data_IF_620306944070
#
_entry.id   IF_620306944070
#
_cell.length_a   1.000
_cell.length_b   1.000
_cell.length_c   1.000
_cell.angle_alpha   90.00
_cell.angle_beta   90.00
_cell.angle_gamma   90.00
#
_symmetry.space_group_name_H-M   'P 1'
#
loop_
_entity.id
_entity.type
_entity.pdbx_description
1 polymer ?
#
# COMPACT_ATOMS: atom_id res chain seq x y z
N UNK A 1 -16.92 10.53 -30.13
CA UNK A 1 -15.96 11.15 -29.24
C UNK A 1 -15.57 10.19 -28.03
N UNK A 2 -15.21 8.81 -28.38
CA UNK A 2 -15.71 7.60 -27.42
C UNK A 2 -14.43 6.77 -27.25
N UNK A 3 -13.39 6.71 -28.37
CA UNK A 3 -12.25 5.96 -29.00
C UNK A 3 -10.81 6.62 -28.50
N UNK A 4 -10.22 7.11 -27.53
CA UNK A 4 -8.58 7.66 -27.28
C UNK A 4 -8.26 7.87 -25.78
N UNK A 5 -9.43 6.60 -24.84
CA UNK A 5 -8.07 6.64 -23.81
C UNK A 5 -8.49 4.79 -23.85
N UNK A 6 -7.16 4.40 -24.25
CA UNK A 6 -6.75 2.48 -23.75
C UNK A 6 -7.59 2.19 -22.04
N UNK A 7 -8.23 1.24 -22.83
CA UNK A 7 -8.80 0.68 -21.16
C UNK A 7 -7.70 0.61 -20.43
N UNK A 8 -7.95 1.45 -19.19
CA UNK A 8 -6.45 1.65 -18.08
C UNK A 8 -6.92 0.24 -17.25
N UNK A 9 -5.72 -0.29 -17.04
CA UNK A 9 -5.41 -1.76 -16.33
C UNK A 9 -5.62 -1.39 -15.13
N UNK A 10 -5.53 -2.38 -14.21
CA UNK A 10 -5.32 -2.20 -12.52
C UNK A 10 -4.09 -1.93 -12.16
N UNK A 11 -2.81 -2.41 -13.18
CA UNK A 11 -1.60 -2.30 -12.95
C UNK A 11 -1.55 -0.70 -13.06
N UNK A 12 -2.10 -0.12 -14.19
CA UNK A 12 -1.76 1.61 -14.31
C UNK A 12 -2.63 2.22 -13.41
N UNK A 13 -3.48 2.14 -12.98
CA UNK A 13 -4.15 2.56 -12.05
C UNK A 13 -3.57 2.43 -10.58
N UNK A 14 -2.98 1.48 -10.52
CA UNK A 14 -2.03 1.08 -9.07
C UNK A 14 -0.42 1.71 -8.84
N UNK A 15 -0.07 1.90 -10.23
CA UNK A 15 0.99 3.07 -10.22
C UNK A 15 0.70 4.06 -10.22
N UNK A 16 -0.35 4.74 -10.70
CA UNK A 16 -1.07 6.22 -10.01
C UNK A 16 -1.03 6.46 -8.60
N UNK A 17 -1.83 5.39 -8.53
CA UNK A 17 -2.02 5.34 -6.27
C UNK A 17 -0.78 5.65 -6.03
N UNK A 18 0.47 4.70 -6.17
CA UNK A 18 1.66 4.50 -5.91
C UNK A 18 2.13 6.49 -6.17
N UNK A 19 2.13 6.77 -7.04
CA UNK A 19 2.55 8.25 -6.97
C UNK A 19 2.03 9.14 -6.25
N UNK A 20 0.71 9.24 -5.92
CA UNK A 20 -0.41 9.69 -5.56
C UNK A 20 -0.14 10.08 -3.98
N UNK A 21 0.12 8.60 -3.33
CA UNK A 21 0.54 8.12 -1.93
C UNK A 21 1.80 9.11 -1.32
N UNK A 22 2.72 8.74 -2.67
CA UNK A 22 3.78 9.24 -2.29
C UNK A 22 4.41 11.24 -2.60
N UNK A 23 3.47 11.32 -2.51
CA UNK A 23 3.12 13.71 -2.58
C UNK A 23 3.23 13.99 -1.94
N UNK A 24 3.99 14.99 -1.66
CA UNK A 24 4.05 15.87 -0.62
C UNK A 24 3.34 16.38 0.53
N UNK A 25 2.11 16.69 -0.15
CA UNK A 25 1.06 17.02 0.52
C UNK A 25 0.16 16.16 1.06
N UNK A 26 0.27 15.94 2.10
CA UNK A 26 -0.92 15.51 2.83
C UNK A 26 -2.02 14.84 3.00
N UNK A 27 -2.81 16.28 2.05
CA UNK A 27 -4.61 15.46 1.63
C UNK A 27 -4.59 15.00 0.89
N UNK A 28 -3.44 15.65 -0.23
CA UNK A 28 -3.12 14.17 -1.83
C UNK A 28 -3.02 13.10 -1.86
N UNK A 29 -2.47 12.95 -0.62
CA UNK A 29 -1.84 11.51 0.08
C UNK A 29 -3.35 10.79 0.75
N UNK A 30 -3.78 11.23 1.43
CA UNK A 30 -5.04 11.17 1.99
C UNK A 30 -6.17 10.92 1.38
N UNK A 31 -6.32 11.83 -0.21
CA UNK A 31 -7.75 11.51 -0.93
C UNK A 31 -7.21 10.10 -1.48
N UNK A 32 -6.13 9.97 -1.97
CA UNK A 32 -5.78 8.67 -3.05
C UNK A 32 -5.56 7.20 -2.23
N UNK A 33 -5.33 7.52 -0.86
CA UNK A 33 -5.94 6.49 0.11
C UNK A 33 -6.88 5.76 0.06
N UNK A 34 -7.57 7.13 0.54
CA UNK A 34 -9.47 6.51 0.25
C UNK A 34 -9.81 5.85 -0.81
N UNK A 35 -8.98 6.56 -2.08
CA UNK A 35 -9.64 6.21 -3.38
C UNK A 35 -9.09 4.43 -3.85
N UNK A 36 -7.71 4.13 -2.49
CA UNK A 36 -7.54 2.81 -3.29
C UNK A 36 -8.45 1.98 -2.35
N UNK A 37 -8.70 2.56 -0.76
CA UNK A 37 -9.34 1.59 -0.34
C UNK A 37 -11.08 1.40 -1.13
N UNK A 38 -11.45 2.09 -2.04
CA UNK A 38 -12.29 1.91 -2.59
C UNK A 38 -12.43 1.07 -3.81
N UNK A 39 -11.04 1.01 -4.22
CA UNK A 39 -10.54 -0.12 -5.72
C UNK A 39 -10.37 -1.39 -5.14
N UNK A 40 -9.80 -1.41 -3.81
CA UNK A 40 -9.35 -2.60 -3.57
C UNK A 40 -10.75 -3.14 -2.85
N UNK A 41 -11.87 -2.87 -2.25
CA UNK A 41 -12.67 -3.23 -1.82
C UNK A 41 -13.62 -3.80 -3.14
N UNK A 42 -13.88 -2.91 -4.32
CA UNK A 42 -14.70 -2.99 -5.63
C UNK A 42 -13.77 -4.00 -6.38
N UNK A 43 -12.44 -4.09 -6.53
CA UNK A 43 -12.02 -5.32 -7.30
C UNK A 43 -10.89 -6.15 -6.69
N UNK A 44 -11.61 -6.72 -5.46
CA UNK A 44 -11.41 -7.61 -4.38
C UNK A 44 -10.45 -8.65 -5.34
N UNK A 45 -11.18 -9.58 -6.26
CA UNK A 45 -10.71 -10.94 -6.74
C UNK A 45 -9.35 -10.60 -7.67
N UNK A 46 -9.84 -9.49 -8.40
CA UNK A 46 -8.48 -8.74 -9.56
C UNK A 46 -7.08 -8.55 -8.64
N UNK A 47 -7.21 -7.97 -7.22
CA UNK A 47 -6.52 -7.70 -6.62
C UNK A 47 -5.49 -8.93 -6.20
N UNK A 48 -6.33 -9.71 -5.53
CA UNK A 48 -5.76 -10.99 -5.02
C UNK A 48 -5.10 -12.10 -6.37
N UNK A 49 -5.64 -11.46 -7.33
CA UNK A 49 -4.79 -12.26 -8.23
C UNK A 49 -3.63 -11.39 -8.47
N UNK A 50 -3.32 -10.58 -8.43
CA UNK A 50 -2.25 -9.56 -8.89
C UNK A 50 -1.30 -10.30 -7.61
N UNK A 51 -2.09 -9.93 -6.26
CA UNK A 51 -1.30 -10.44 -4.95
C UNK A 51 -0.45 -11.57 -4.79
N UNK A 52 -0.97 -12.86 -5.47
CA UNK A 52 -0.65 -14.03 -5.42
C UNK A 52 0.21 -14.17 -7.19
N UNK A 53 0.07 -13.88 -7.95
CA UNK A 53 0.58 -14.18 -9.13
C UNK A 53 1.83 -13.68 -9.45
N UNK A 54 2.73 -14.15 -9.91
CA UNK A 54 4.23 -14.04 -10.61
C UNK A 54 5.17 -13.23 -11.29
N UNK A 55 3.81 -12.41 -11.77
CA UNK A 55 4.36 -11.83 -13.06
C UNK A 55 5.30 -10.05 -12.04
N UNK A 56 6.71 -10.67 -12.86
CA UNK A 56 7.58 -9.66 -12.01
C UNK A 56 7.78 -8.43 -12.15
N UNK A 57 6.68 -7.52 -13.35
CA UNK A 57 6.69 -5.76 -13.45
C UNK A 57 5.38 -5.76 -12.29
N UNK A 58 4.73 -7.00 -11.87
CA UNK A 58 3.44 -6.54 -10.83
C UNK A 58 3.84 -6.53 -9.50
N UNK A 59 5.06 -7.49 -9.11
CA UNK A 59 5.70 -7.83 -7.97
C UNK A 59 6.18 -6.28 -7.55
N UNK A 60 6.92 -5.79 -8.44
CA UNK A 60 7.44 -3.99 -8.27
C UNK A 60 6.55 -2.88 -7.73
N UNK A 61 5.11 -3.16 -8.91
CA UNK A 61 4.07 -2.10 -8.17
C UNK A 61 3.68 -2.17 -6.82
N UNK A 62 3.53 -3.92 -6.16
CA UNK A 62 3.15 -4.04 -5.23
C UNK A 62 3.68 -3.62 -4.20
N UNK A 63 5.02 -4.16 -4.49
CA UNK A 63 6.10 -4.14 -3.40
C UNK A 63 5.93 -2.55 -3.08
N UNK A 64 5.76 -1.10 -4.26
CA UNK A 64 5.88 0.38 -4.62
C UNK A 64 5.06 0.44 -2.87
N UNK A 65 3.81 0.00 -4.07
CA UNK A 65 2.41 0.26 -2.67
C UNK A 65 2.41 -0.26 -1.56
N UNK A 66 3.06 -1.59 -1.24
CA UNK A 66 3.00 -1.73 0.27
C UNK A 66 3.92 -0.71 1.22
N UNK A 67 5.03 -0.40 0.37
CA UNK A 67 5.86 0.19 0.73
C UNK A 67 5.44 2.37 0.98
N UNK A 68 4.89 2.48 0.54
CA UNK A 68 3.81 3.49 0.57
C UNK A 68 2.70 3.78 1.56
N UNK A 69 2.53 2.52 1.53
CA UNK A 69 1.16 2.31 2.47
C UNK A 69 1.59 2.20 4.14
N UNK A 70 2.99 1.37 4.35
CA UNK A 70 3.21 1.34 5.44
C UNK A 70 4.42 2.51 6.27
N UNK A 71 4.57 3.73 5.00
CA UNK A 71 5.25 4.98 5.10
C UNK A 71 3.85 6.29 5.38
N UNK A 72 2.64 5.64 4.97
CA UNK A 72 1.29 6.28 5.55
C UNK A 72 1.19 5.95 6.92
N UNK A 73 0.88 4.97 7.35
CA UNK A 73 0.68 4.76 8.49
C UNK A 73 1.51 4.93 9.91
N UNK A 74 3.24 5.23 9.40
CA UNK A 74 4.16 5.53 9.96
C UNK A 74 4.10 7.42 10.09
N UNK A 75 2.43 8.12 9.68
CA UNK A 75 2.87 9.40 9.19
C UNK A 75 2.88 9.71 10.51
N UNK A 76 3.61 10.92 10.61
CA UNK A 76 4.30 11.60 12.01
C UNK A 76 3.00 12.78 12.38
N UNK A 77 2.13 13.47 11.28
CA UNK A 77 1.35 14.50 11.31
C UNK A 77 -0.09 14.49 12.84
N UNK A 78 -0.04 14.83 13.32
CA UNK A 78 -0.76 15.20 14.11
C UNK A 78 -2.32 15.90 14.24
N UNK A 79 -2.34 16.03 12.92
CA UNK A 79 -3.31 16.76 12.43
C UNK A 79 -4.68 15.80 12.14
N UNK A 80 -5.70 15.92 11.92
CA UNK A 80 -7.08 15.45 11.83
C UNK A 80 -7.07 14.66 10.68
N UNK A 81 -6.28 15.42 9.70
CA UNK A 81 -6.24 14.29 8.19
C UNK A 81 -5.14 13.50 8.49
N UNK A 82 -3.57 13.91 9.11
CA UNK A 82 -2.64 12.99 9.39
C UNK A 82 -3.00 11.79 9.85
N UNK A 83 -4.09 11.76 11.00
CA UNK A 83 -4.39 10.66 11.92
C UNK A 83 -5.23 9.71 10.93
N UNK A 84 -6.23 10.38 10.12
CA UNK A 84 -7.46 9.46 9.27
C UNK A 84 -5.98 8.80 8.17
N UNK A 85 -5.41 9.89 7.50
CA UNK A 85 -4.54 8.73 6.43
C UNK A 85 -3.95 7.46 6.65
N UNK A 86 -3.11 8.04 8.29
CA UNK A 86 -2.59 6.05 9.29
C UNK A 86 -3.83 5.12 9.18
N UNK A 87 -5.07 5.38 9.62
CA UNK A 87 -6.52 4.80 9.42
C UNK A 87 -6.61 3.90 7.94
N UNK A 88 -6.70 4.92 7.15
CA UNK A 88 -6.95 4.59 5.99
C UNK A 88 -6.14 3.54 5.39
N UNK A 89 -4.90 4.00 5.25
CA UNK A 89 -3.61 3.39 4.50
C UNK A 89 -3.37 1.95 5.87
N UNK A 90 -4.04 2.06 6.84
CA UNK A 90 -4.29 0.49 7.91
C UNK A 90 -5.16 -0.78 6.99
N UNK A 91 -6.43 0.24 6.96
CA UNK A 91 -7.35 -0.41 6.35
C UNK A 91 -7.08 -1.00 4.59
N UNK A 92 -6.35 -0.21 3.86
CA UNK A 92 -5.74 -0.82 2.66
C UNK A 92 -4.72 -2.17 2.23
N UNK A 93 -3.82 -2.06 3.58
CA UNK A 93 -3.03 -2.97 3.82
C UNK A 93 -3.78 -4.65 4.32
N UNK A 94 -4.76 -4.09 5.33
CA UNK A 94 -5.63 -4.86 5.54
C UNK A 94 -6.61 -5.59 4.39
N UNK A 95 -6.99 -4.86 3.27
CA UNK A 95 -7.60 -5.27 2.35
C UNK A 95 -6.99 -5.88 1.12
N UNK A 96 -5.76 -5.79 1.07
CA UNK A 96 -4.45 -6.02 0.45
C UNK A 96 -4.42 -7.69 0.86
N UNK A 97 -4.78 -7.83 1.99
CA UNK A 97 -4.39 -9.23 2.61
C UNK A 97 -3.39 -10.08 2.88
N UNK A 98 -3.32 -11.17 2.73
CA UNK A 98 -1.88 -12.02 3.59
C UNK A 98 -1.15 -12.16 1.62
N UNK A 99 0.34 -11.57 1.93
CA UNK A 99 0.97 -11.58 0.93
C UNK A 99 2.58 -11.94 1.65
N UNK A 100 2.88 -12.96 0.38
CA UNK A 100 4.12 -13.80 0.66
C UNK A 100 5.37 -13.06 0.93
N UNK A 101 5.88 -12.92 1.80
CA UNK A 101 7.24 -11.72 2.09
C UNK A 101 8.23 -11.87 1.01
N UNK A 102 8.52 -13.13 0.46
CA UNK A 102 9.61 -13.38 -0.96
C UNK A 102 9.38 -12.85 -1.85
N UNK A 103 7.84 -12.31 -2.02
CA UNK A 103 7.54 -11.45 -2.87
C UNK A 103 7.59 -10.12 -2.98
N UNK A 104 8.24 -9.39 -2.06
CA UNK A 104 8.04 -7.89 -1.59
C UNK A 104 9.12 -7.45 -1.62
N UNK A 105 9.69 -6.35 -3.03
CA UNK A 105 11.54 -6.24 -2.79
C UNK A 105 11.43 -4.89 -1.31
N UNK A 106 12.18 -5.06 -1.10
CA UNK A 106 13.26 -3.59 -0.61
C UNK A 106 12.93 -3.17 1.17
N UNK A 107 11.95 -4.37 1.83
CA UNK A 107 12.30 -4.22 3.30
C UNK A 107 13.74 -4.76 4.16
N UNK A 108 14.27 -3.78 4.21
CA UNK A 108 15.56 -3.31 5.53
C UNK A 108 14.77 -3.60 6.51
N UNK A 109 14.32 -5.30 7.34
CA UNK A 109 14.23 -4.94 8.51
C UNK A 109 15.17 -4.87 9.05
N UNK A 110 14.90 -3.23 10.06
CA UNK A 110 15.73 -3.29 11.40
C UNK A 110 15.32 -3.98 12.14
N UNK A 111 16.14 -5.49 12.58
CA UNK A 111 16.02 -6.78 13.11
C UNK A 111 15.87 -5.91 14.65
N UNK A 112 15.21 -6.03 15.03
CA UNK A 112 14.61 -5.45 16.46
C UNK A 112 15.20 -6.46 17.16
N UNK A 113 16.38 -6.17 18.15
CA UNK A 113 16.76 -7.14 18.80
C UNK A 113 15.71 -7.77 19.96
N UNK A 114 15.28 -8.52 19.80
CA UNK A 114 14.02 -8.80 20.82
C UNK A 114 14.83 -9.98 21.52
N UNK A 115 15.23 -8.42 22.66
CA UNK A 115 16.38 -8.64 24.33
C UNK A 115 14.90 -9.80 24.80
N UNK A 116 15.47 -11.09 24.95
CA UNK A 116 14.78 -11.56 26.68
C UNK A 116 15.24 -11.45 27.68
N UNK A 117 14.47 -10.69 28.50
CA UNK A 117 15.21 -10.50 29.55
C UNK A 117 15.29 -11.78 30.25
N UNK A 118 16.34 -12.34 31.02
CA UNK A 118 16.09 -13.88 31.75
C UNK A 118 15.87 -13.42 33.09
N UNK A 119 14.85 -11.98 33.44
CA UNK A 119 14.26 -12.11 34.79
C UNK A 119 13.17 -12.45 35.29
N UNK A 120 13.40 -14.29 34.99
CA UNK A 120 12.10 -15.00 35.23
C UNK A 120 12.73 -16.12 36.33
N UNK A 121 13.99 -16.19 37.41
CA UNK A 121 14.40 -16.90 38.43
C UNK A 121 13.96 -16.82 39.66
#
# INVERSE_FOLDING_TARGET
IQEARGSVTLKDQLRDIVDGLNHENLNVRYMVACELNKLLNLRREDVTSVVTGEVGSDIDVLSSLITSLLRGCAEESRTLVGQRLKLVCADCLGALGAVDPAKVKGFSSQRFKIACSDDDL
#
